data_IF_101309940303
#
_entry.id   IF_101309940303
#
_cell.length_a   1.000
_cell.length_b   1.000
_cell.length_c   1.000
_cell.angle_alpha   90.00
_cell.angle_beta   90.00
_cell.angle_gamma   90.00
#
_symmetry.space_group_name_H-M   'P 1'
#
loop_
_entity.id
_entity.type
_entity.pdbx_description
1 polymer ?
#
# COMPACT_ATOMS: atom_id res chain seq x y z
N UNK A 1 -19.98 12.50 13.47
CA UNK A 1 -19.49 13.54 12.47
C UNK A 1 -18.91 12.44 11.67
N UNK A 2 -19.29 12.02 10.30
CA UNK A 2 -19.07 10.96 9.36
C UNK A 2 -17.82 11.72 8.74
N UNK A 3 -16.80 11.72 8.98
CA UNK A 3 -15.58 12.66 8.42
C UNK A 3 -15.20 10.88 6.77
N UNK A 4 -15.66 12.36 6.21
CA UNK A 4 -15.27 11.68 4.40
C UNK A 4 -13.80 11.03 3.96
N UNK A 5 -13.80 9.77 4.05
CA UNK A 5 -12.73 9.06 3.55
C UNK A 5 -11.62 9.80 2.43
N UNK A 6 -10.87 10.44 2.63
CA UNK A 6 -9.78 10.41 1.36
C UNK A 6 -9.46 9.57 0.39
N UNK A 7 -9.58 10.24 -1.00
CA UNK A 7 -9.44 9.56 -2.03
C UNK A 7 -8.07 9.19 -2.44
N UNK A 8 -7.19 8.68 -2.75
CA UNK A 8 -5.84 9.18 -2.92
C UNK A 8 -5.15 7.95 -3.64
N UNK A 9 -4.39 8.18 -4.54
CA UNK A 9 -3.73 6.77 -5.34
C UNK A 9 -2.10 7.11 -5.80
N UNK A 10 -1.73 5.91 -5.74
CA UNK A 10 -0.06 5.93 -5.67
C UNK A 10 -0.27 5.00 -7.19
N UNK A 11 1.00 5.18 -8.08
CA UNK A 11 1.48 4.67 -9.45
C UNK A 11 2.87 4.23 -8.73
N UNK A 12 2.99 2.52 -9.29
CA UNK A 12 4.60 2.55 -9.59
C UNK A 12 4.43 2.48 -11.16
N UNK A 13 5.32 3.08 -11.74
CA UNK A 13 6.21 3.08 -12.89
C UNK A 13 7.33 2.29 -13.51
N UNK A 14 6.44 1.01 -14.12
CA UNK A 14 7.21 -0.47 -14.49
C UNK A 14 8.57 0.02 -15.31
N UNK A 15 8.69 1.46 -16.26
CA UNK A 15 9.57 1.42 -17.18
C UNK A 15 10.77 2.31 -15.85
N UNK A 16 10.34 3.25 -15.92
CA UNK A 16 11.70 4.27 -14.71
C UNK A 16 11.72 3.90 -13.23
N UNK A 17 11.01 2.67 -12.71
CA UNK A 17 11.39 1.97 -11.73
C UNK A 17 11.11 2.61 -10.43
N UNK A 18 9.73 4.08 -10.62
CA UNK A 18 9.67 4.94 -9.47
C UNK A 18 8.02 4.73 -8.77
N UNK A 19 8.42 4.81 -7.32
CA UNK A 19 6.70 5.14 -7.14
C UNK A 19 6.69 6.64 -7.34
N UNK A 20 5.10 7.10 -7.87
CA UNK A 20 4.80 8.23 -7.91
C UNK A 20 3.19 8.31 -7.07
N UNK A 21 3.17 9.50 -6.27
CA UNK A 21 2.00 9.71 -5.13
C UNK A 21 1.31 10.72 -5.69
N UNK A 22 -0.22 10.69 -5.41
CA UNK A 22 -0.80 11.78 -5.78
C UNK A 22 -1.65 11.72 -7.21
N UNK A 23 -1.55 10.49 -7.83
CA UNK A 23 -1.56 10.71 -9.38
C UNK A 23 -3.16 10.99 -9.54
N UNK A 24 -3.61 11.19 -8.97
CA UNK A 24 -5.11 12.22 -9.04
C UNK A 24 -5.27 13.47 -9.32
N UNK A 25 -3.95 14.07 -9.18
CA UNK A 25 -3.34 15.79 -8.85
C UNK A 25 -2.49 15.69 -10.11
N UNK A 26 -1.70 14.89 -10.48
CA UNK A 26 -0.96 15.01 -11.84
C UNK A 26 -1.95 15.64 -12.63
N UNK A 27 -1.17 16.68 -12.94
CA UNK A 27 -1.57 17.26 -14.76
C UNK A 27 0.25 17.67 -15.15
N UNK A 28 0.68 16.55 -15.47
CA UNK A 28 1.86 16.75 -16.06
C UNK A 28 1.16 16.70 -17.31
N UNK A 29 2.06 17.99 -18.45
CA UNK A 29 2.00 18.60 -19.66
C UNK A 29 3.27 17.81 -20.88
N UNK A 30 3.09 16.82 -21.40
CA UNK A 30 4.07 16.63 -22.25
C UNK A 30 4.09 16.96 -23.54
N UNK A 31 5.08 17.50 -24.08
CA UNK A 31 4.78 18.19 -25.36
C UNK A 31 5.62 16.69 -26.57
N UNK A 32 4.51 16.36 -27.20
CA UNK A 32 4.62 15.39 -27.89
C UNK A 32 3.88 15.94 -29.30
N UNK A 33 4.71 16.27 -30.29
CA UNK A 33 4.80 16.52 -31.50
C UNK A 33 3.88 17.90 -31.92
N UNK A 34 4.64 18.89 -31.02
CA UNK A 34 4.06 20.32 -31.15
C UNK A 34 2.40 20.56 -30.47
N UNK A 35 2.16 19.35 -30.07
CA UNK A 35 0.69 19.30 -28.94
C UNK A 35 1.34 19.64 -27.24
N UNK A 36 0.73 20.17 -26.21
CA UNK A 36 0.90 19.96 -25.26
C UNK A 36 -0.78 18.40 -24.25
N UNK A 37 0.25 17.33 -24.64
CA UNK A 37 -0.67 16.30 -23.81
C UNK A 37 -1.14 16.53 -22.80
N UNK A 38 -2.29 16.48 -21.98
CA UNK A 38 -2.65 16.60 -20.38
C UNK A 38 -2.17 14.93 -20.14
N UNK A 39 -0.86 14.55 -19.37
CA UNK A 39 -0.88 13.47 -18.78
C UNK A 39 -1.85 13.52 -17.45
N UNK A 40 -3.28 13.06 -17.53
CA UNK A 40 -3.89 12.97 -16.66
C UNK A 40 -4.27 11.47 -16.07
N UNK A 41 -4.59 11.32 -14.94
CA UNK A 41 -5.26 10.04 -14.66
C UNK A 41 -5.30 8.79 -15.08
N UNK A 42 -5.71 9.01 -16.21
CA UNK A 42 -6.27 8.00 -17.11
C UNK A 42 -5.45 7.02 -17.78
N UNK A 43 -4.49 7.74 -18.01
CA UNK A 43 -3.02 7.43 -18.39
C UNK A 43 -2.44 6.20 -17.63
N UNK A 44 -2.30 6.52 -15.95
CA UNK A 44 -2.01 5.85 -14.81
C UNK A 44 -3.30 4.19 -15.25
N UNK A 45 -4.25 4.57 -15.49
CA UNK A 45 -5.13 3.02 -15.60
C UNK A 45 -5.05 2.56 -16.93
N UNK A 46 -3.93 2.83 -18.12
CA UNK A 46 -4.31 2.75 -19.30
C UNK A 46 -2.76 1.31 -19.15
N UNK A 47 -3.01 -0.29 -19.14
CA UNK A 47 -2.55 -1.24 -18.89
C UNK A 47 -1.57 -0.90 -20.09
N UNK A 48 -1.37 -0.30 -21.11
CA UNK A 48 -0.04 0.09 -22.40
C UNK A 48 0.82 1.01 -21.77
N UNK A 49 0.62 1.44 -20.35
CA UNK A 49 2.11 2.48 -20.23
C UNK A 49 2.97 1.51 -19.11
N UNK A 50 2.45 0.50 -18.37
CA UNK A 50 3.06 0.05 -18.26
C UNK A 50 3.34 0.41 -16.46
N UNK A 51 1.92 1.58 -16.32
CA UNK A 51 1.64 1.55 -14.94
C UNK A 51 1.00 0.47 -13.78
N UNK A 52 1.28 0.67 -11.94
CA UNK A 52 0.60 -0.25 -11.15
C UNK A 52 -0.16 0.47 -10.77
N UNK A 53 -1.28 1.20 -10.44
CA UNK A 53 -2.03 1.78 -9.77
C UNK A 53 -2.52 1.12 -8.62
N UNK A 54 -2.50 1.75 -7.35
CA UNK A 54 -2.77 1.25 -5.86
C UNK A 54 -3.20 2.46 -5.02
N UNK A 55 -4.19 2.35 -4.36
CA UNK A 55 -5.24 3.28 -3.73
C UNK A 55 -4.88 3.41 -2.01
N UNK A 56 -4.68 4.29 -1.83
CA UNK A 56 -4.83 4.31 -0.23
C UNK A 56 -5.83 4.48 0.93
N UNK A 57 -5.72 3.67 1.72
CA UNK A 57 -6.48 2.62 2.40
C UNK A 57 -7.38 3.87 3.02
N UNK A 58 -6.59 4.89 3.40
CA UNK A 58 -8.02 5.50 4.92
C UNK A 58 -7.14 5.55 6.09
N UNK A 59 -5.81 4.82 6.34
CA UNK A 59 -5.52 4.85 7.73
C UNK A 59 -3.98 4.90 7.60
N UNK A 60 -3.24 5.34 8.75
CA UNK A 60 -1.81 5.60 8.82
C UNK A 60 -1.03 4.52 9.67
N UNK A 61 -0.01 4.14 9.27
CA UNK A 61 0.83 2.90 10.76
C UNK A 61 1.35 4.10 11.70
N UNK A 62 1.70 3.40 12.67
CA UNK A 62 2.14 4.24 13.98
C UNK A 62 2.82 5.48 13.88
N UNK A 63 3.67 5.24 12.92
CA UNK A 63 4.40 6.62 12.68
C UNK A 63 4.40 7.93 11.97
N UNK A 64 2.39 7.71 11.28
CA UNK A 64 1.61 8.36 10.98
C UNK A 64 1.71 8.03 9.30
N UNK A 65 2.89 7.64 8.72
CA UNK A 65 2.92 7.11 7.21
C UNK A 65 1.40 6.45 6.61
N UNK A 66 1.04 7.06 5.74
CA UNK A 66 -0.17 6.34 4.92
C UNK A 66 0.26 5.13 4.10
N UNK A 67 -0.72 4.05 4.29
CA UNK A 67 -0.79 2.97 4.10
C UNK A 67 -1.74 2.72 2.83
N UNK A 68 -1.13 2.13 1.88
CA UNK A 68 -1.56 1.93 0.12
C UNK A 68 -1.73 0.43 0.42
N UNK A 69 -2.33 0.08 -0.94
CA UNK A 69 -2.08 -1.31 -1.18
C UNK A 69 -0.85 -1.78 -1.86
N UNK A 70 -0.45 -3.00 -1.66
CA UNK A 70 1.11 -3.30 -1.96
C UNK A 70 1.73 -3.00 -0.77
N UNK A 71 1.34 -2.30 0.30
CA UNK A 71 2.59 -2.80 1.16
C UNK A 71 2.57 -3.68 1.84
N UNK A 72 3.72 -3.46 2.61
CA UNK A 72 4.42 -4.57 3.59
C UNK A 72 4.54 -3.95 5.05
N UNK A 73 3.54 -4.44 5.96
CA UNK A 73 3.64 -4.04 7.11
C UNK A 73 3.88 -4.99 8.36
N UNK A 74 4.95 -4.32 8.74
CA UNK A 74 5.31 -5.16 10.19
C UNK A 74 4.64 -4.90 11.45
N UNK A 75 4.06 -5.79 12.20
CA UNK A 75 3.77 -5.66 13.64
C UNK A 75 4.68 -6.21 14.81
N UNK A 76 4.07 -5.38 15.89
CA UNK A 76 4.25 -6.00 17.15
C UNK A 76 4.31 -6.82 17.71
N UNK A 77 4.68 -8.11 17.53
CA UNK A 77 3.73 -9.58 18.23
C UNK A 77 4.10 -9.31 20.08
N UNK A 78 3.47 -9.32 20.64
CA UNK A 78 3.57 -9.78 21.73
C UNK A 78 3.07 -10.64 22.39
N UNK A 79 4.43 -11.26 22.67
CA UNK A 79 4.13 -13.07 23.39
C UNK A 79 3.22 -12.75 24.90
N UNK A 80 2.96 -14.65 24.69
CA UNK A 80 2.13 -14.75 26.23
C UNK A 80 2.86 -13.84 28.06
N UNK A 81 4.41 -13.64 27.92
CA UNK A 81 4.87 -13.38 28.48
C UNK A 81 5.27 -11.95 28.34
N UNK A 82 4.54 -11.03 27.67
CA UNK A 82 4.74 -9.46 27.48
C UNK A 82 5.91 -8.80 26.70
N UNK A 83 6.52 -10.00 25.98
CA UNK A 83 7.87 -9.61 25.26
C UNK A 83 7.38 -9.23 24.13
N UNK A 84 7.86 -8.08 23.37
CA UNK A 84 7.63 -7.67 22.32
C UNK A 84 8.72 -8.31 21.23
N UNK A 85 8.70 -8.49 20.14
CA UNK A 85 9.21 -9.21 19.11
C UNK A 85 8.94 -8.49 17.58
N UNK A 86 9.68 -7.50 16.97
CA UNK A 86 9.56 -7.36 15.74
C UNK A 86 10.25 -7.87 14.83
N UNK A 87 9.46 -9.62 14.11
CA UNK A 87 10.02 -10.25 13.20
C UNK A 87 9.68 -9.73 12.12
N UNK A 88 10.94 -9.64 11.35
CA UNK A 88 11.21 -8.95 10.42
C UNK A 88 10.79 -10.41 9.59
N UNK A 89 10.28 -11.20 9.36
CA UNK A 89 10.12 -12.62 8.36
C UNK A 89 8.18 -12.43 9.05
N UNK A 90 7.71 -12.15 9.25
CA UNK A 90 6.13 -11.53 9.46
C UNK A 90 6.01 -10.74 9.32
N UNK A 91 5.86 -10.40 7.76
CA UNK A 91 5.17 -9.01 7.14
C UNK A 91 3.87 -9.46 6.41
N UNK A 92 3.07 -8.26 6.51
CA UNK A 92 1.76 -8.85 6.08
C UNK A 92 1.15 -7.80 4.72
N UNK A 93 0.77 -8.53 3.63
CA UNK A 93 0.70 -7.87 1.97
C UNK A 93 -1.07 -7.22 2.50
N UNK A 94 -0.61 -5.82 2.14
CA UNK A 94 -1.87 -5.43 2.26
C UNK A 94 -2.35 -5.29 0.84
N UNK A 95 -3.84 -4.94 0.72
CA UNK A 95 -4.67 -5.79 -0.10
C UNK A 95 -6.31 -5.83 0.00
N UNK A 96 -7.21 -5.36 -1.15
CA UNK A 96 -8.55 -5.54 -1.19
C UNK A 96 -8.90 -7.32 -2.00
N UNK A 97 -9.73 -7.70 -0.48
CA UNK A 97 -10.47 -8.45 -1.29
C UNK A 97 -12.23 -8.45 -0.61
N UNK A 98 -13.08 -9.29 -1.46
CA UNK A 98 -14.38 -9.23 -1.45
C UNK A 98 -14.86 -8.45 0.43
N UNK A 99 -15.80 -7.59 0.13
CA UNK A 99 -16.48 -6.45 1.26
C UNK A 99 -15.40 -5.76 1.80
N UNK A 100 -14.29 -5.19 1.62
CA UNK A 100 -13.57 -3.95 1.82
C UNK A 100 -11.92 -4.14 2.40
N UNK A 101 -11.60 -3.36 2.60
CA UNK A 101 -9.81 -3.52 2.94
C UNK A 101 -9.80 -4.44 3.91
N UNK A 102 -8.52 -5.25 4.08
CA UNK A 102 -7.88 -6.03 4.51
C UNK A 102 -6.08 -6.47 4.75
N UNK A 103 -5.81 -7.68 5.29
CA UNK A 103 -4.73 -8.22 5.23
C UNK A 103 -4.76 -10.00 4.78
N UNK A 104 -3.49 -9.68 3.44
CA UNK A 104 -2.75 -11.10 3.85
C UNK A 104 -1.81 -11.26 4.73
N UNK A 105 -2.19 -11.92 5.59
CA UNK A 105 -0.97 -12.44 6.95
C UNK A 105 -0.18 -13.58 5.86
N UNK A 106 1.46 -13.06 5.69
CA UNK A 106 2.24 -14.30 5.34
C UNK A 106 2.08 -14.29 4.19
N UNK A 107 2.64 -14.05 2.81
CA UNK A 107 2.25 -13.95 1.64
C UNK A 107 3.35 -15.30 1.18
N UNK A 108 3.78 -15.91 1.93
CA UNK A 108 4.99 -17.57 1.75
C UNK A 108 3.89 -18.43 2.35
N UNK A 109 2.90 -18.47 3.38
CA UNK A 109 2.50 -19.20 3.46
C UNK A 109 1.42 -20.14 2.45
N UNK A 110 1.69 -21.63 1.76
CA UNK A 110 0.60 -21.88 1.07
C UNK A 110 -0.91 -21.56 1.39
N UNK A 111 -1.33 -21.47 2.99
CA UNK A 111 -2.82 -21.16 3.84
C UNK A 111 -2.63 -19.56 2.79
N UNK A 112 -3.41 -18.88 2.55
CA UNK A 112 -3.29 -17.74 2.21
C UNK A 112 -4.42 -17.30 3.55
N UNK A 113 -4.02 -16.54 4.69
CA UNK A 113 -4.90 -16.20 5.61
C UNK A 113 -5.58 -14.70 5.03
N UNK A 114 -6.52 -14.27 4.79
CA UNK A 114 -6.99 -12.95 5.00
C UNK A 114 -8.06 -12.31 6.04
N UNK A 115 -7.32 -12.19 6.80
CA UNK A 115 -7.96 -11.18 7.85
C UNK A 115 -8.90 -9.26 7.85
N UNK A 116 -9.84 -9.30 8.21
CA UNK A 116 -9.89 -7.90 8.17
C UNK A 116 -9.51 -7.14 9.09
N UNK A 117 -9.35 -6.30 9.15
CA UNK A 117 -8.58 -4.86 10.18
C UNK A 117 -9.88 -4.74 11.15
N UNK A 118 -9.63 -5.40 12.17
CA UNK A 118 -10.61 -4.76 13.38
C UNK A 118 -10.23 -3.42 13.84
N UNK A 119 -11.62 -2.63 13.93
CA UNK A 119 -11.74 -1.64 14.67
C UNK A 119 -11.07 -1.04 16.02
N UNK A 120 -11.12 -2.41 16.54
CA UNK A 120 -9.77 -2.52 17.97
C UNK A 120 -8.33 -1.98 17.44
N UNK A 121 -8.29 -2.12 16.62
CA UNK A 121 -6.61 -2.44 15.76
C UNK A 121 -6.46 -0.99 15.18
N UNK A 122 -7.34 -0.39 15.06
CA UNK A 122 -7.50 1.40 14.87
C UNK A 122 -7.95 2.81 15.81
N UNK A 123 -6.74 3.21 16.09
CA UNK A 123 -7.19 4.52 16.95
C UNK A 123 -6.70 5.80 16.02
N UNK A 124 -7.85 6.54 15.88
CA UNK A 124 -7.80 7.97 15.33
C UNK A 124 -7.42 7.84 13.74
N UNK A 125 -7.33 6.48 13.09
CA UNK A 125 -7.20 6.28 11.70
C UNK A 125 -5.48 5.93 12.14
N UNK A 126 -5.06 6.08 12.86
CA UNK A 126 -3.51 4.84 13.20
C UNK A 126 -3.66 3.29 13.43
N UNK A 127 -2.60 2.69 13.30
CA UNK A 127 -3.19 1.06 13.11
C UNK A 127 -1.54 1.13 14.11
N UNK A 128 -1.08 0.15 14.78
CA UNK A 128 -0.07 -0.58 15.72
C UNK A 128 1.22 -0.93 14.56
N UNK A 129 0.64 -0.59 13.76
CA UNK A 129 1.52 -1.95 12.48
C UNK A 129 3.07 -0.66 11.90
N UNK A 130 3.69 -1.13 11.27
CA UNK A 130 4.62 -0.13 10.66
C UNK A 130 4.96 -0.59 8.96
N UNK A 131 4.79 0.35 8.42
CA UNK A 131 5.15 -0.03 6.94
C UNK A 131 6.57 -0.04 6.63
N UNK A 132 7.50 -0.96 6.21
CA UNK A 132 8.33 -1.52 6.03
C UNK A 132 9.07 -1.19 5.18
N UNK A 133 8.02 -1.50 3.99
CA UNK A 133 8.12 -1.45 2.75
C UNK A 133 7.16 -2.01 1.83
N UNK A 134 7.38 -1.69 0.17
CA UNK A 134 5.93 -2.62 -0.62
C UNK A 134 6.75 -3.47 -1.64
N UNK A 135 5.45 -4.21 -2.44
CA UNK A 135 6.15 -5.18 -3.20
C UNK A 135 7.01 -5.00 -4.60
N UNK A 136 6.87 -3.66 -4.75
CA UNK A 136 7.49 -2.98 -5.76
C UNK A 136 9.01 -2.49 -5.64
N UNK A 137 8.96 -1.42 -4.57
CA UNK A 137 10.37 -1.09 -4.56
C UNK A 137 11.23 -2.19 -3.23
N UNK A 138 10.81 -2.82 -2.89
CA UNK A 138 11.14 -4.04 -1.96
C UNK A 138 11.03 -5.19 -2.45
N UNK A 139 10.71 -5.72 -3.33
CA UNK A 139 11.03 -7.10 -3.55
C UNK A 139 11.74 -8.67 -2.93
N UNK A 140 12.83 -7.77 -2.61
CA UNK A 140 13.95 -8.82 -1.59
C UNK A 140 13.37 -8.97 -0.42
N UNK A 141 12.39 -8.10 0.01
CA UNK A 141 11.74 -8.58 1.35
C UNK A 141 10.56 -10.16 0.74
N UNK A 142 10.61 -10.24 -0.12
CA UNK A 142 9.77 -11.33 -0.67
C UNK A 142 10.61 -12.42 -0.88
N UNK A 143 11.82 -12.65 -0.88
CA UNK A 143 12.40 -13.18 -0.98
C UNK A 143 12.75 -14.00 0.52
N UNK A 144 11.96 -15.30 0.76
CA UNK A 144 12.21 -16.18 1.33
C UNK A 144 14.16 -16.74 2.22
N UNK A 145 14.43 -16.58 3.22
CA UNK A 145 15.25 -16.77 3.42
C UNK A 145 15.65 -18.31 3.86
#
# INVERSE_FOLDING_TARGET
MTEQREIKFRAWDCLDKKMQYDITKTKEYSNVDGGYDIVGFDNYLNDSVGSVVMQYTGLKDKNGKEIYEGDLISEEIIDENGNSEWTKDNYTLIGWRNYGFGYISNPFSKEEFFERFYSEEVENGKMSCEVIGNIYENPELLEAK
#
